data_IF_883223390658
#
_entry.id   IF_883223390658
#
_cell.length_a   1.000
_cell.length_b   1.000
_cell.length_c   1.000
_cell.angle_alpha   90.00
_cell.angle_beta   90.00
_cell.angle_gamma   90.00
#
_symmetry.space_group_name_H-M   'P 1'
#
loop_
_entity.id
_entity.type
_entity.pdbx_description
1 polymer ?
#
# COMPACT_ATOMS: atom_id res chain seq x y z
N UNK A 1 -26.31 25.63 8.05
CA UNK A 1 -26.15 24.28 7.58
C UNK A 1 -24.36 24.90 6.83
N UNK A 2 -23.43 24.36 7.42
CA UNK A 2 -21.93 24.27 6.92
C UNK A 2 -21.90 23.12 5.95
N UNK A 3 -21.69 23.85 4.44
CA UNK A 3 -21.48 23.53 3.35
C UNK A 3 -20.04 23.16 3.50
N UNK A 4 -19.33 21.52 3.85
CA UNK A 4 -17.95 21.31 3.38
C UNK A 4 -18.15 20.31 2.73
N UNK A 5 -17.64 20.77 1.39
CA UNK A 5 -17.15 20.66 0.14
C UNK A 5 -16.09 20.43 -0.30
N UNK A 6 -15.16 19.42 -0.88
CA UNK A 6 -13.84 19.38 -1.62
C UNK A 6 -14.25 19.26 -2.93
N UNK A 7 -13.18 20.46 -3.52
CA UNK A 7 -13.17 20.50 -5.02
C UNK A 7 -12.16 18.96 -5.64
N UNK A 8 -12.73 18.32 -6.54
CA UNK A 8 -11.95 17.54 -7.44
C UNK A 8 -11.43 18.01 -8.68
N UNK A 9 -10.66 18.38 -8.99
CA UNK A 9 -10.41 19.36 -10.28
C UNK A 9 -10.51 18.05 -10.91
N UNK A 10 -10.31 18.20 -12.63
CA UNK A 10 -10.64 17.43 -13.79
C UNK A 10 -9.19 17.28 -14.56
N UNK A 11 -8.00 16.31 -13.79
CA UNK A 11 -6.62 16.14 -13.41
C UNK A 11 -6.81 14.84 -12.99
N UNK A 12 -5.95 13.76 -13.88
CA UNK A 12 -4.89 12.99 -13.80
C UNK A 12 -4.79 13.41 -12.35
N UNK A 13 -4.82 11.82 -11.34
CA UNK A 13 -3.59 11.44 -10.38
C UNK A 13 -2.70 11.55 -10.04
N UNK A 14 -1.83 12.93 -9.65
CA UNK A 14 -0.39 13.41 -9.20
C UNK A 14 0.23 11.87 -9.81
N UNK A 15 0.20 10.81 -9.35
CA UNK A 15 1.26 9.68 -9.87
C UNK A 15 1.12 9.29 -10.89
N UNK A 16 -0.36 9.09 -11.72
CA UNK A 16 -0.53 8.78 -12.86
C UNK A 16 0.52 9.58 -13.81
N UNK A 17 1.53 10.68 -13.57
CA UNK A 17 2.25 11.33 -14.40
C UNK A 17 3.49 11.49 -14.64
N UNK A 18 4.14 11.10 -13.40
CA UNK A 18 5.17 9.99 -13.28
C UNK A 18 5.58 9.05 -14.25
N UNK A 19 6.50 8.88 -14.89
CA UNK A 19 7.23 8.19 -15.96
C UNK A 19 7.27 6.85 -15.29
N UNK A 20 6.78 5.61 -15.29
CA UNK A 20 6.95 4.16 -14.62
C UNK A 20 6.52 4.38 -13.86
N UNK A 21 4.97 5.58 -12.80
CA UNK A 21 4.26 4.92 -12.12
C UNK A 21 3.60 3.65 -11.78
N UNK A 22 3.28 2.76 -12.83
CA UNK A 22 2.39 1.45 -12.93
C UNK A 22 3.36 0.01 -13.55
N UNK A 23 5.00 0.74 -13.29
CA UNK A 23 5.50 -0.19 -14.01
C UNK A 23 5.67 -1.86 -12.39
N UNK A 24 5.32 -1.37 -11.07
CA UNK A 24 5.27 -2.05 -10.42
C UNK A 24 4.35 -3.11 -10.04
N UNK A 25 2.94 -2.64 -10.49
CA UNK A 25 1.44 -2.94 -10.94
C UNK A 25 1.62 -3.90 -11.46
N UNK A 26 2.46 -3.92 -12.70
CA UNK A 26 2.64 -5.26 -13.88
C UNK A 26 3.66 -6.35 -13.40
N UNK A 27 4.27 -6.66 -12.22
CA UNK A 27 4.87 -7.56 -11.57
C UNK A 27 4.06 -8.55 -10.44
N UNK A 28 3.96 -9.75 -11.19
CA UNK A 28 3.21 -10.72 -10.26
C UNK A 28 4.34 -11.37 -9.32
N UNK A 29 3.92 -11.42 -7.90
CA UNK A 29 4.65 -11.62 -6.86
C UNK A 29 4.81 -13.71 -6.99
N UNK A 30 6.52 -14.06 -7.37
CA UNK A 30 6.62 -14.98 -8.16
C UNK A 30 7.30 -15.82 -6.74
N UNK A 31 7.22 -15.66 -5.70
CA UNK A 31 8.53 -15.87 -4.73
C UNK A 31 7.54 -17.01 -3.79
N UNK A 32 8.20 -18.25 -3.28
CA UNK A 32 7.31 -19.50 -2.54
C UNK A 32 7.77 -19.68 -0.77
N UNK A 33 6.87 -18.35 -0.27
CA UNK A 33 7.19 -18.44 1.43
C UNK A 33 6.62 -19.16 2.38
N UNK A 34 6.15 -20.88 1.30
CA UNK A 34 6.09 -21.86 2.25
C UNK A 34 7.81 -22.45 3.26
N UNK A 35 7.19 -22.54 4.20
CA UNK A 35 8.46 -23.02 5.49
C UNK A 35 8.75 -24.04 4.81
N UNK A 36 8.62 -25.22 4.34
CA UNK A 36 9.10 -25.78 2.72
C UNK A 36 8.61 -25.95 1.73
N UNK A 37 9.83 -25.78 0.97
CA UNK A 37 9.68 -25.78 -0.65
C UNK A 37 9.79 -26.85 -0.95
N UNK A 38 8.91 -27.58 -1.89
CA UNK A 38 9.06 -28.74 -2.32
C UNK A 38 9.12 -28.94 -3.99
N UNK A 39 9.62 -27.34 -4.34
CA UNK A 39 10.33 -27.45 -6.00
C UNK A 39 11.55 -27.54 -6.15
N UNK A 40 12.32 -28.30 -7.26
CA UNK A 40 13.29 -28.59 -7.34
C UNK A 40 14.06 -27.59 -8.23
N UNK A 41 13.51 -26.63 -8.91
CA UNK A 41 13.60 -25.67 -9.39
C UNK A 41 13.96 -24.48 -8.50
N UNK A 42 13.75 -24.72 -7.24
CA UNK A 42 13.69 -23.25 -6.24
C UNK A 42 12.14 -22.42 -5.81
N UNK A 43 12.21 -21.93 -5.10
CA UNK A 43 11.64 -21.01 -4.58
C UNK A 43 10.85 -20.07 -5.45
N UNK A 44 11.58 -19.37 -6.25
CA UNK A 44 11.43 -18.20 -7.44
C UNK A 44 10.82 -18.99 -8.88
N UNK A 45 10.83 -20.48 -8.80
CA UNK A 45 10.31 -21.30 -10.26
C UNK A 45 8.66 -20.74 -10.23
N UNK A 46 8.04 -20.33 -11.24
CA UNK A 46 6.50 -20.52 -11.62
C UNK A 46 6.25 -20.84 -12.67
N UNK A 47 5.12 -21.56 -12.54
CA UNK A 47 4.14 -22.26 -13.42
C UNK A 47 3.08 -21.40 -13.88
N UNK A 48 2.54 -20.93 -15.14
CA UNK A 48 1.08 -20.65 -15.75
C UNK A 48 -0.08 -21.64 -14.38
N UNK A 49 0.35 -22.77 -14.79
CA UNK A 49 -0.68 -24.08 -14.44
C UNK A 49 0.20 -24.99 -13.97
N UNK A 50 -0.72 -26.10 -13.13
CA UNK A 50 -0.23 -27.53 -12.47
C UNK A 50 0.76 -27.15 -11.20
N UNK A 51 0.89 -28.19 -10.35
CA UNK A 51 1.53 -27.91 -9.06
C UNK A 51 2.56 -26.97 -8.54
N UNK A 52 3.38 -26.04 -9.58
CA UNK A 52 4.08 -25.06 -9.69
C UNK A 52 3.56 -23.77 -9.91
N UNK A 53 1.96 -23.95 -10.17
CA UNK A 53 1.88 -22.15 -9.91
C UNK A 53 1.44 -21.60 -8.33
N UNK A 54 2.05 -20.67 -8.69
CA UNK A 54 1.96 -19.46 -7.85
C UNK A 54 0.29 -18.93 -7.50
N UNK A 55 -0.09 -19.21 -6.10
CA UNK A 55 -1.01 -19.25 -5.33
C UNK A 55 -0.45 -18.09 -4.49
N UNK A 56 -1.47 -16.89 -4.83
CA UNK A 56 -0.99 -16.04 -3.50
C UNK A 56 -2.34 -15.65 -2.51
N UNK A 57 -1.89 -15.11 -1.34
CA UNK A 57 -2.91 -14.79 -0.20
C UNK A 57 -3.91 -13.82 -0.86
N UNK A 58 -5.58 -14.30 -0.31
CA UNK A 58 -6.45 -13.73 -1.00
C UNK A 58 -6.44 -12.51 -0.11
N UNK A 59 -6.10 -12.06 1.08
CA UNK A 59 -6.65 -10.98 1.76
C UNK A 59 -5.48 -10.11 1.42
N UNK A 60 -3.94 -10.48 1.39
CA UNK A 60 -3.12 -9.47 1.25
C UNK A 60 -2.46 -9.39 0.06
N UNK A 61 -2.22 -10.41 -1.41
CA UNK A 61 -1.72 -10.38 -2.16
C UNK A 61 -0.09 -10.39 -2.02
N UNK A 62 0.16 -10.32 -0.81
CA UNK A 62 1.58 -10.13 -0.41
C UNK A 62 3.05 -11.25 -0.07
N UNK A 63 2.22 -12.25 0.38
CA UNK A 63 2.99 -13.72 0.33
C UNK A 63 1.91 -14.57 -0.73
N UNK A 64 3.02 -15.48 -1.31
CA UNK A 64 2.98 -16.43 -2.16
C UNK A 64 3.27 -17.88 -2.10
N UNK A 65 2.49 -19.02 -2.17
CA UNK A 65 3.52 -20.04 -2.27
C UNK A 65 3.14 -20.92 -3.51
N UNK A 66 3.84 -22.30 -3.70
CA UNK A 66 3.37 -22.87 -4.89
C UNK A 66 2.01 -23.42 -4.68
N UNK A 67 1.44 -24.39 -5.62
CA UNK A 67 -0.30 -24.78 -5.15
C UNK A 67 0.35 -26.45 -4.55
N UNK A 68 1.20 -26.94 -4.39
CA UNK A 68 1.80 -28.39 -4.09
C UNK A 68 2.49 -27.61 -2.52
N UNK A 69 2.81 -26.74 -2.48
CA UNK A 69 4.00 -26.41 -1.34
C UNK A 69 2.60 -25.75 -0.47
N UNK A 70 1.66 -25.41 -0.68
CA UNK A 70 0.62 -24.79 0.12
C UNK A 70 -0.57 -26.10 0.38
N UNK A 71 -0.59 -26.95 -0.33
CA UNK A 71 -1.55 -28.04 -0.24
C UNK A 71 -3.00 -27.15 -0.99
N UNK A 72 -3.06 -26.31 -2.17
CA UNK A 72 -3.67 -25.34 -2.30
C UNK A 72 -4.62 -26.00 -4.00
N UNK A 73 -5.36 -27.19 -3.55
CA UNK A 73 -5.56 -27.75 -4.86
C UNK A 73 -7.06 -26.52 -5.29
N UNK A 74 -6.45 -25.54 -5.78
CA UNK A 74 -7.12 -24.47 -6.76
C UNK A 74 -8.55 -23.91 -5.87
N UNK A 75 -8.16 -23.62 -4.41
CA UNK A 75 -9.43 -23.32 -3.48
C UNK A 75 -8.58 -22.08 -3.43
N UNK A 76 -9.04 -21.34 -2.37
CA UNK A 76 -8.56 -19.65 -1.70
C UNK A 76 -7.47 -20.13 -0.54
N UNK A 77 -6.12 -19.27 -0.86
CA UNK A 77 -5.25 -19.61 0.48
C UNK A 77 -4.85 -18.22 0.93
N UNK A 78 -5.00 -17.99 2.22
CA UNK A 78 -4.43 -17.27 3.13
C UNK A 78 -3.53 -17.98 4.03
N UNK A 79 -2.04 -16.40 3.54
CA UNK A 79 -1.08 -16.65 4.77
C UNK A 79 -1.27 -16.54 5.92
N UNK A 80 -0.38 -17.04 6.90
CA UNK A 80 -0.20 -17.42 8.59
C UNK A 80 -0.58 -16.17 9.17
N UNK A 81 -0.34 -14.90 8.36
CA UNK A 81 -0.43 -13.61 9.27
C UNK A 81 -1.96 -13.34 9.07
N UNK A 82 -2.38 -13.77 8.03
CA UNK A 82 -3.87 -12.98 7.26
C UNK A 82 -4.54 -13.67 8.43
N UNK A 83 -4.33 -15.22 8.41
CA UNK A 83 -5.27 -16.39 9.33
C UNK A 83 -5.17 -15.65 10.79
N UNK A 84 -4.01 -15.18 11.16
CA UNK A 84 -4.40 -14.56 12.78
C UNK A 84 -4.80 -13.69 13.05
N UNK A 85 -5.03 -12.43 11.85
CA UNK A 85 -6.22 -11.34 11.76
C UNK A 85 -7.26 -11.92 11.80
N UNK A 86 -7.65 -12.39 10.91
CA UNK A 86 -8.95 -12.72 10.37
C UNK A 86 -9.66 -13.67 11.98
N UNK A 87 -8.73 -14.30 12.72
CA UNK A 87 -9.16 -14.97 13.50
C UNK A 87 -9.60 -14.61 14.59
N UNK A 88 -8.74 -13.03 15.31
CA UNK A 88 -8.99 -12.52 16.21
C UNK A 88 -10.35 -11.19 15.83
N UNK A 89 -10.81 -11.05 14.85
CA UNK A 89 -12.21 -10.25 14.49
C UNK A 89 -13.41 -10.74 14.28
N UNK A 90 -13.38 -12.71 15.39
CA UNK A 90 -14.41 -12.88 14.96
C UNK A 90 -14.47 -13.34 16.43
N UNK A 91 -16.03 -12.90 16.72
CA UNK A 91 -16.00 -12.78 18.31
C UNK A 91 -16.42 -14.02 18.85
N UNK A 92 -15.12 -14.69 19.44
CA UNK A 92 -15.26 -15.67 20.70
C UNK A 92 -15.76 -15.03 21.85
N UNK A 93 -17.08 -15.27 21.99
CA UNK A 93 -18.06 -14.83 22.97
C UNK A 93 -17.24 -13.67 23.93
N UNK A 94 -17.91 -12.69 23.17
CA UNK A 94 -18.10 -11.25 24.21
C UNK A 94 -18.51 -11.68 25.70
N UNK A 95 -17.52 -11.31 26.63
CA UNK A 95 -18.08 -11.00 28.14
C UNK A 95 -18.58 -9.41 27.76
N UNK A 96 -20.19 -9.67 27.96
CA UNK A 96 -20.60 -8.12 28.04
C UNK A 96 -19.63 -6.99 29.41
N UNK A 97 -18.58 -6.50 28.50
CA UNK A 97 -18.26 -5.36 29.66
C UNK A 97 -19.39 -4.25 29.07
N UNK A 98 -19.71 -3.89 29.62
CA UNK A 98 -20.98 -2.54 29.97
C UNK A 98 -20.03 -1.12 29.67
N UNK A 99 -19.97 -0.99 28.39
CA UNK A 99 -19.48 0.69 28.28
C UNK A 99 -20.09 1.47 29.10
N UNK A 100 -19.42 1.99 30.32
CA UNK A 100 -19.79 3.31 30.97
C UNK A 100 -19.49 3.77 30.11
N UNK A 101 -20.50 5.26 29.53
CA UNK A 101 -20.02 6.39 28.98
C UNK A 101 -19.72 7.60 29.98
N UNK A 102 -18.28 7.22 30.15
CA UNK A 102 -18.19 8.75 30.89
C UNK A 102 -17.26 9.67 29.96
N UNK A 103 -18.25 10.93 30.06
CA UNK A 103 -18.06 12.03 28.94
C UNK A 103 -17.27 12.37 29.48
N UNK A 104 -16.26 12.83 29.00
CA UNK A 104 -14.92 13.87 28.90
C UNK A 104 -15.24 15.11 28.15
N UNK A 105 -15.11 15.83 28.93
CA UNK A 105 -15.41 17.07 28.35
C UNK A 105 -13.76 17.34 28.03
N UNK A 106 -14.04 18.31 26.24
CA UNK A 106 -13.14 18.61 25.94
C UNK A 106 -12.42 19.71 26.38
N UNK A 107 -10.90 19.91 26.51
CA UNK A 107 -9.78 21.02 27.15
C UNK A 107 -9.66 21.90 25.62
N UNK A 108 -10.34 23.45 26.66
CA UNK A 108 -10.50 24.29 26.12
C UNK A 108 -8.71 24.93 25.40
N UNK A 109 -8.81 25.15 24.30
CA UNK A 109 -7.76 25.35 23.94
C UNK A 109 -7.79 27.24 23.93
N UNK A 110 -5.79 27.49 24.83
CA UNK A 110 -6.08 29.08 24.88
C UNK A 110 -5.14 29.50 23.81
N UNK A 111 -5.51 30.75 23.51
CA UNK A 111 -5.23 31.60 22.46
C UNK A 111 -3.94 32.30 22.67
N UNK A 112 -2.54 32.17 22.10
CA UNK A 112 -1.64 32.87 21.92
C UNK A 112 -1.49 33.33 20.41
N UNK A 113 -1.40 34.85 21.00
CA UNK A 113 -0.93 36.15 19.91
C UNK A 113 0.47 36.11 19.92
N UNK A 114 0.80 35.70 18.58
CA UNK A 114 2.39 35.91 18.22
C UNK A 114 2.30 36.47 16.96
N UNK A 115 2.36 37.89 16.59
CA UNK A 115 3.04 38.83 15.89
C UNK A 115 4.52 38.52 15.45
N UNK A 116 4.88 37.91 14.24
CA UNK A 116 6.25 38.40 13.69
C UNK A 116 5.95 38.12 12.36
N UNK A 117 7.11 39.19 11.95
CA UNK A 117 6.87 39.69 10.50
C UNK A 117 7.59 39.05 9.95
N UNK A 118 7.54 38.16 8.55
CA UNK A 118 8.64 36.82 7.93
C UNK A 118 8.83 37.84 6.70
N UNK A 119 9.90 38.47 6.25
CA UNK A 119 10.47 39.01 5.04
C UNK A 119 10.02 37.87 3.75
N UNK A 120 9.07 38.46 2.88
CA UNK A 120 9.59 37.60 1.61
C UNK A 120 10.56 37.96 1.03
N UNK A 121 11.90 36.85 0.59
CA UNK A 121 12.58 36.55 -0.33
C UNK A 121 12.21 36.41 -1.51
N UNK A 122 11.72 36.84 -2.71
CA UNK A 122 11.73 36.35 -4.16
C UNK A 122 12.83 35.48 -4.59
N UNK A 123 12.62 34.57 -5.01
CA UNK A 123 13.36 33.39 -5.73
C UNK A 123 12.93 33.56 -7.32
N UNK A 124 13.76 34.88 -7.92
CA UNK A 124 13.65 35.18 -9.52
C UNK A 124 14.36 33.51 -9.90
N UNK A 125 13.20 32.82 -10.81
CA UNK A 125 14.00 31.89 -12.02
C UNK A 125 14.49 32.14 -12.84
N UNK A 126 16.18 32.20 -13.06
CA UNK A 126 16.63 32.89 -14.08
C UNK A 126 16.33 31.68 -15.38
N UNK A 127 15.77 31.65 -16.78
CA UNK A 127 16.02 31.13 -17.78
C UNK A 127 17.37 30.73 -17.94
N UNK A 128 18.00 29.65 -17.39
CA UNK A 128 19.07 29.35 -18.39
C UNK A 128 19.20 28.67 -19.79
N UNK A 129 19.97 29.03 -20.57
CA UNK A 129 19.71 29.33 -22.38
C UNK A 129 20.55 27.85 -22.58
N UNK A 130 19.62 26.71 -23.66
CA UNK A 130 20.21 25.82 -23.83
C UNK A 130 21.78 26.18 -24.83
N UNK A 131 22.70 25.13 -24.71
CA UNK A 131 23.49 25.78 -25.94
C UNK A 131 23.94 24.56 -26.79
N UNK A 132 24.01 24.79 -27.74
CA UNK A 132 23.66 23.99 -29.63
C UNK A 132 25.02 23.08 -29.15
N UNK A 133 24.59 21.98 -29.24
CA UNK A 133 25.85 20.75 -29.74
C UNK A 133 25.99 20.70 -30.58
N UNK A 134 27.23 21.24 -31.41
CA UNK A 134 28.02 20.84 -32.21
C UNK A 134 27.90 19.34 -32.78
N UNK A 135 27.89 18.95 -34.01
CA UNK A 135 28.28 17.53 -34.67
C UNK A 135 29.47 17.66 -34.90
N UNK A 136 30.52 16.82 -34.83
CA UNK A 136 31.76 16.31 -35.49
C UNK A 136 31.07 15.73 -36.62
N UNK A 137 31.92 15.35 -37.59
CA UNK A 137 31.89 14.57 -38.97
C UNK A 137 32.22 13.24 -38.58
#
# INVERSE_FOLDING_TARGET
MQDHGIYVPDQDASWEREPHAFEELLFRYQHCDAPRCSCPLGRSHHQEDGRWKMVVCDSCGSQGVHASCGNVGGSHWICTECRQIINRVQPSSRPAVALKSTRHSSPKLSRSTATTRTKRLGHSVTRSARRPVTRSA
#
